data_IF_061325273057
#
_entry.id   IF_061325273057
#
_cell.length_a   1.000
_cell.length_b   1.000
_cell.length_c   1.000
_cell.angle_alpha   90.00
_cell.angle_beta   90.00
_cell.angle_gamma   90.00
#
_symmetry.space_group_name_H-M   'P 1'
#
loop_
_entity.id
_entity.type
_entity.pdbx_description
1 polymer ?
#
# COMPACT_ATOMS: atom_id res chain seq x y z
N UNK A 1 0.14 28.33 21.95
CA UNK A 1 -0.58 28.06 21.20
C UNK A 1 -0.88 26.31 21.20
N UNK A 2 -1.95 26.20 20.29
CA UNK A 2 -2.94 24.97 20.83
C UNK A 2 -2.25 23.44 19.75
N UNK A 3 -1.62 22.41 20.65
CA UNK A 3 -1.39 20.87 20.01
C UNK A 3 -1.94 20.17 19.65
N UNK A 4 -2.86 19.76 18.52
CA UNK A 4 -3.22 18.61 18.23
C UNK A 4 -2.43 17.69 17.09
N UNK A 5 -2.92 16.13 17.24
CA UNK A 5 -2.62 15.13 16.95
C UNK A 5 -3.84 14.82 15.55
N UNK A 6 -3.31 14.62 14.34
CA UNK A 6 -3.57 14.79 13.16
C UNK A 6 -3.72 12.98 12.53
N UNK A 7 -4.52 12.30 12.24
CA UNK A 7 -4.37 10.87 11.84
C UNK A 7 -4.78 11.23 10.58
N UNK A 8 -3.97 10.60 9.60
CA UNK A 8 -4.39 10.58 8.05
C UNK A 8 -4.36 9.05 7.69
N UNK A 9 -5.50 8.90 6.38
CA UNK A 9 -5.28 7.58 5.99
C UNK A 9 -4.55 7.59 5.06
N UNK A 10 -3.92 6.29 4.48
CA UNK A 10 -3.10 6.10 3.23
C UNK A 10 -2.83 4.49 3.19
N UNK A 11 -2.23 4.18 2.09
CA UNK A 11 -2.15 2.95 1.05
C UNK A 11 -0.95 2.15 1.69
N UNK A 12 -1.15 0.90 1.75
CA UNK A 12 0.11 -0.30 2.03
C UNK A 12 0.06 -0.77 0.81
N UNK A 13 1.58 -1.38 0.02
CA UNK A 13 1.87 -2.12 -0.75
C UNK A 13 1.96 -3.78 -0.12
N UNK A 14 1.05 -4.32 -0.57
CA UNK A 14 1.27 -5.73 -0.42
C UNK A 14 2.31 -6.54 -0.81
N UNK A 15 3.32 -5.89 -1.62
CA UNK A 15 4.20 -6.35 -2.32
C UNK A 15 5.37 -6.23 -1.91
N UNK A 16 5.57 -4.75 -1.37
CA UNK A 16 6.94 -4.39 -1.00
C UNK A 16 6.75 -4.02 0.43
N UNK A 17 5.79 -3.64 0.88
CA UNK A 17 5.31 -3.25 2.26
C UNK A 17 5.45 -1.78 2.18
N UNK A 18 5.35 -0.78 1.48
CA UNK A 18 5.66 0.75 1.32
C UNK A 18 4.67 1.02 1.34
N UNK A 19 4.64 2.14 2.26
CA UNK A 19 3.52 3.01 2.93
C UNK A 19 3.18 4.60 2.27
N UNK A 20 2.36 4.90 1.64
CA UNK A 20 1.99 6.15 1.44
C UNK A 20 0.65 7.35 1.66
N UNK A 21 0.50 7.83 1.50
CA UNK A 21 -0.31 8.99 1.77
C UNK A 21 -0.82 9.33 0.33
N UNK A 22 -1.71 9.13 -0.49
CA UNK A 22 -2.36 9.59 -1.39
C UNK A 22 -2.49 11.38 -1.62
N UNK A 23 -2.01 11.87 -2.73
CA UNK A 23 -2.62 13.32 -3.20
C UNK A 23 -3.92 13.31 -3.36
N UNK A 24 -4.83 12.68 -3.71
CA UNK A 24 -5.97 12.94 -3.74
C UNK A 24 -6.64 11.35 -3.51
N UNK A 25 -7.65 11.20 -2.25
CA UNK A 25 -8.29 10.17 -1.73
C UNK A 25 -9.66 9.29 -3.10
N UNK A 26 -10.05 10.52 -3.58
CA UNK A 26 -10.91 9.73 -4.81
C UNK A 26 -10.63 8.97 -6.11
N UNK A 27 -8.80 9.34 -6.09
CA UNK A 27 -8.33 8.06 -7.07
C UNK A 27 -7.28 7.10 -6.64
N UNK A 28 -7.89 5.77 -6.65
CA UNK A 28 -6.51 4.98 -6.38
C UNK A 28 -5.24 5.22 -6.95
N UNK A 29 -4.29 4.99 -6.17
CA UNK A 29 -2.98 5.00 -6.82
C UNK A 29 -2.95 4.02 -7.83
N UNK A 30 -2.82 3.69 -8.94
CA UNK A 30 -2.83 2.73 -10.47
C UNK A 30 -1.74 1.69 -10.14
N UNK A 31 -0.62 2.23 -9.45
CA UNK A 31 0.72 1.50 -9.02
C UNK A 31 1.55 2.20 -7.85
N UNK A 32 2.08 0.87 -6.77
CA UNK A 32 2.68 1.44 -5.84
C UNK A 32 3.89 2.31 -6.65
N UNK A 33 4.07 3.58 -5.88
CA UNK A 33 5.07 4.73 -5.99
C UNK A 33 6.31 3.92 -6.31
N UNK A 34 7.01 3.01 -4.94
CA UNK A 34 7.84 2.52 -4.92
C UNK A 34 8.52 1.31 -5.75
N UNK A 35 7.66 0.30 -5.47
CA UNK A 35 7.94 -0.88 -6.95
C UNK A 35 7.33 -0.84 -8.18
N UNK A 36 6.18 0.32 -8.59
CA UNK A 36 5.85 0.68 -9.66
C UNK A 36 4.89 -0.58 -9.92
N UNK A 37 4.60 -1.59 -8.98
CA UNK A 37 3.50 -2.78 -9.07
C UNK A 37 2.44 -2.17 -9.45
N UNK A 38 1.35 -2.43 -10.81
CA UNK A 38 -0.17 -1.99 -10.01
C UNK A 38 -0.55 -2.96 -9.60
N UNK A 39 -0.09 -4.50 -8.84
CA UNK A 39 -1.13 -5.04 -8.30
C UNK A 39 -0.37 -5.01 -6.46
N UNK A 40 -0.60 -3.17 -6.31
CA UNK A 40 0.43 -2.87 -4.87
C UNK A 40 -1.09 -3.35 -3.99
N UNK A 41 -2.19 -3.06 -4.17
CA UNK A 41 -3.60 -3.74 -3.20
C UNK A 41 -3.85 -5.00 -3.16
N UNK A 42 -2.95 -6.19 -3.60
CA UNK A 42 -3.19 -7.44 -3.81
C UNK A 42 -2.38 -8.55 -2.94
N UNK A 43 -2.37 -9.26 -2.14
CA UNK A 43 -1.30 -9.88 -1.29
C UNK A 43 -1.14 -11.21 -3.00
N UNK A 44 0.18 -10.87 -2.55
CA UNK A 44 0.85 -12.18 -3.39
C UNK A 44 0.45 -13.67 -3.10
N UNK A 45 0.14 -14.47 -4.31
CA UNK A 45 -0.51 -16.09 -4.34
C UNK A 45 0.68 -16.54 -3.32
N UNK A 46 0.43 -17.25 -2.29
CA UNK A 46 1.40 -17.78 -1.78
C UNK A 46 1.49 -19.06 -2.53
N UNK A 47 2.76 -19.32 -3.23
CA UNK A 47 3.35 -20.60 -3.24
C UNK A 47 2.50 -21.75 -2.72
N UNK A 48 1.56 -22.53 -2.75
CA UNK A 48 1.75 -23.53 -1.87
C UNK A 48 2.54 -24.14 -2.08
N UNK A 49 3.98 -24.10 -1.38
CA UNK A 49 5.12 -25.52 -1.18
C UNK A 49 4.68 -26.94 -0.97
N UNK A 50 4.02 -27.64 -1.85
CA UNK A 50 3.94 -28.86 -1.35
C UNK A 50 5.46 -29.49 -1.00
N UNK A 51 4.76 -29.68 0.31
CA UNK A 51 5.60 -30.33 1.22
C UNK A 51 5.83 -31.77 0.52
N UNK A 52 7.41 -32.05 0.15
CA UNK A 52 7.66 -33.52 0.33
C UNK A 52 7.72 -34.42 0.64
#
# INVERSE_FOLDING_TARGET
MAKVKISVEGFKCERCSHEWVPRNFKEESAVCPKCKSPYWNRPRKKKISKKI
#
